data_IF_704294590994
#
_entry.id   IF_704294590994
#
_cell.length_a   1.000
_cell.length_b   1.000
_cell.length_c   1.000
_cell.angle_alpha   90.00
_cell.angle_beta   90.00
_cell.angle_gamma   90.00
#
_symmetry.space_group_name_H-M   'P 1'
#
loop_
_entity.id
_entity.type
_entity.pdbx_description
1 polymer ?
#
# COMPACT_ATOMS: atom_id res chain seq x y z
N UNK A 1 -14.04 3.03 11.05
CA UNK A 1 -13.99 2.84 9.48
C UNK A 1 -13.98 2.21 8.67
N UNK A 2 -14.91 1.69 8.04
CA UNK A 2 -15.34 0.23 7.29
C UNK A 2 -14.46 -0.27 6.53
N UNK A 3 -14.36 -1.53 6.16
CA UNK A 3 -13.09 -2.21 5.01
C UNK A 3 -13.59 -1.37 3.61
N UNK A 4 -14.52 -1.05 3.33
CA UNK A 4 -14.64 -0.36 2.01
C UNK A 4 -13.78 1.37 1.93
N UNK A 5 -14.06 1.65 3.00
CA UNK A 5 -13.07 3.02 3.61
C UNK A 5 -11.77 2.80 3.34
N UNK A 6 -11.58 1.88 4.15
CA UNK A 6 -10.19 1.20 4.16
C UNK A 6 -9.47 1.22 2.19
N UNK A 7 -10.01 0.45 1.64
CA UNK A 7 -9.66 0.05 0.28
C UNK A 7 -9.74 1.05 -0.56
N UNK A 8 -10.72 2.11 -0.04
CA UNK A 8 -10.70 3.02 -0.77
C UNK A 8 -9.50 4.36 -0.95
N UNK A 9 -9.43 4.29 0.38
CA UNK A 9 -7.77 4.94 0.86
C UNK A 9 -6.79 4.34 0.52
N UNK A 10 -6.33 2.76 0.85
CA UNK A 10 -5.42 2.45 0.10
C UNK A 10 -4.96 2.18 -1.52
N UNK A 11 -6.48 2.44 -2.15
CA UNK A 11 -6.07 2.55 -3.76
C UNK A 11 -6.03 3.52 -3.76
N UNK A 12 -5.95 4.66 -3.47
CA UNK A 12 -5.56 6.53 -3.66
C UNK A 12 -3.86 6.54 -3.12
N UNK A 13 -3.60 5.58 -1.75
CA UNK A 13 -2.25 5.93 -1.78
C UNK A 13 -1.21 5.12 -2.01
N UNK A 14 -1.52 3.82 -2.29
CA UNK A 14 -0.16 2.66 -2.63
C UNK A 14 -0.11 2.79 -3.93
N UNK A 15 -0.78 3.60 -4.71
CA UNK A 15 -0.13 3.88 -6.20
C UNK A 15 0.71 4.72 -6.24
N UNK A 16 0.37 6.23 -5.66
CA UNK A 16 1.81 7.12 -5.01
C UNK A 16 2.39 6.49 -4.59
N UNK A 17 2.59 5.67 -3.55
CA UNK A 17 3.45 5.27 -2.74
C UNK A 17 5.22 4.59 -4.05
N UNK A 18 4.21 3.59 -5.04
CA UNK A 18 4.71 2.79 -6.17
C UNK A 18 5.17 3.82 -6.91
N UNK A 19 4.84 4.42 -7.38
CA UNK A 19 5.29 5.53 -8.71
C UNK A 19 6.57 6.29 -8.04
N UNK A 20 6.39 6.88 -6.47
CA UNK A 20 7.65 7.28 -5.66
C UNK A 20 8.61 6.50 -5.61
N UNK A 21 8.71 5.30 -5.36
CA UNK A 21 9.71 4.05 -5.34
C UNK A 21 10.32 4.40 -6.65
N UNK A 22 9.19 4.01 -7.43
CA UNK A 22 10.14 3.71 -9.24
C UNK A 22 10.34 4.98 -9.38
N UNK A 23 10.24 6.25 -9.04
CA UNK A 23 11.21 7.67 -9.47
C UNK A 23 12.54 7.67 -8.66
N UNK A 24 12.49 6.84 -7.32
CA UNK A 24 13.97 6.86 -6.82
C UNK A 24 15.01 5.52 -6.89
N UNK A 25 13.94 4.26 -7.83
CA UNK A 25 14.79 3.76 -8.26
C UNK A 25 15.56 3.82 -9.52
N UNK A 26 17.25 3.60 -9.79
CA UNK A 26 17.85 4.27 -10.29
C UNK A 26 17.77 3.25 -11.72
N UNK A 27 16.77 2.24 -12.03
CA UNK A 27 16.32 0.99 -12.87
C UNK A 27 15.27 1.33 -13.46
N UNK A 28 14.86 2.44 -12.48
CA UNK A 28 13.22 2.89 -12.76
C UNK A 28 12.13 1.55 -12.80
N UNK A 29 12.31 0.59 -11.87
CA UNK A 29 11.90 -0.92 -11.67
C UNK A 29 11.79 -0.97 -10.18
N UNK A 30 10.31 -0.93 -9.52
CA UNK A 30 10.36 -1.37 -8.04
C UNK A 30 9.77 -3.22 -8.59
N UNK A 31 10.89 -3.63 -7.01
CA UNK A 31 9.72 -5.06 -6.87
C UNK A 31 9.43 -5.11 -5.82
N UNK A 32 8.69 -5.94 -5.92
CA UNK A 32 7.37 -6.61 -4.32
C UNK A 32 8.69 -6.33 -3.25
N UNK A 33 9.83 -7.22 -3.23
CA UNK A 33 10.89 -6.63 -1.72
C UNK A 33 11.07 -5.59 -1.65
N UNK A 34 11.47 -4.69 -2.45
CA UNK A 34 12.00 -3.45 -2.25
C UNK A 34 10.38 -2.35 -1.47
N UNK A 35 9.04 -2.75 -1.57
CA UNK A 35 8.11 -2.69 -1.10
C UNK A 35 7.98 -3.34 0.18
N UNK A 36 8.23 -4.34 0.36
CA UNK A 36 7.91 -5.23 1.57
C UNK A 36 9.54 -4.72 2.51
N UNK A 37 10.44 -4.09 2.06
CA UNK A 37 11.16 -3.61 3.15
C UNK A 37 11.03 -2.38 3.64
N UNK A 38 10.49 -1.47 2.87
CA UNK A 38 9.66 -0.20 3.31
C UNK A 38 8.61 -0.47 4.11
N UNK A 39 7.50 -1.23 3.67
CA UNK A 39 6.13 -1.25 4.17
C UNK A 39 7.29 -1.94 5.62
N UNK A 40 7.78 -2.81 5.83
CA UNK A 40 8.20 -3.33 7.03
C UNK A 40 8.93 -2.33 8.18
N UNK A 41 9.94 -1.19 7.26
CA UNK A 41 10.23 0.01 8.18
C UNK A 41 8.89 0.43 8.55
N UNK A 42 8.41 1.00 8.35
CA UNK A 42 7.09 1.45 8.58
C UNK A 42 6.49 1.27 9.74
N UNK A 43 6.52 -0.39 9.80
CA UNK A 43 5.94 -0.86 10.85
C UNK A 43 7.02 -0.78 12.13
N UNK A 44 8.05 -0.95 11.70
CA UNK A 44 9.14 -1.29 12.72
C UNK A 44 9.35 0.21 13.41
N UNK A 45 9.23 1.59 12.60
CA UNK A 45 8.86 2.48 13.28
C UNK A 45 7.80 3.32 14.13
N UNK A 46 6.59 2.83 13.59
CA UNK A 46 5.44 2.67 14.40
C UNK A 46 5.50 1.85 15.77
N UNK A 47 6.30 0.37 15.48
CA UNK A 47 6.28 -0.27 16.82
C UNK A 47 7.43 0.49 18.17
N UNK A 48 8.41 1.23 17.30
CA UNK A 48 9.55 2.20 18.16
C UNK A 48 8.91 3.36 18.95
N UNK A 49 7.95 3.72 18.40
CA UNK A 49 7.63 4.73 19.00
C UNK A 49 6.70 4.37 19.81
N UNK A 50 5.47 3.19 19.60
CA UNK A 50 4.47 3.25 20.70
C UNK A 50 4.75 2.89 22.01
N UNK A 51 4.54 4.13 23.04
CA UNK A 51 4.91 3.97 24.07
C UNK A 51 4.23 2.48 24.92
N UNK A 52 3.57 1.91 24.48
CA UNK A 52 2.73 0.92 25.29
C UNK A 52 3.56 -0.26 25.41
N UNK A 53 4.66 -0.23 24.42
CA UNK A 53 5.25 -1.33 23.94
C UNK A 53 6.89 -1.40 24.88
N UNK A 54 6.60 -1.67 25.90
CA UNK A 54 7.46 -1.67 27.45
C UNK A 54 8.26 -2.88 27.81
N UNK A 55 8.10 -3.96 26.87
CA UNK A 55 8.51 -5.40 27.59
C UNK A 55 8.46 -5.88 25.82
N UNK A 56 9.55 -7.23 25.69
CA UNK A 56 9.62 -7.95 24.60
C UNK A 56 8.49 -9.20 24.08
N UNK A 57 7.73 -8.85 25.37
CA UNK A 57 6.26 -9.68 25.19
C UNK A 57 5.34 -8.67 24.42
N UNK A 58 5.26 -7.84 25.15
CA UNK A 58 4.38 -6.45 23.95
C UNK A 58 4.81 -6.22 22.29
N UNK A 59 6.22 -6.11 22.24
CA UNK A 59 6.69 -6.48 20.73
C UNK A 59 5.63 -7.85 20.17
N UNK A 60 6.04 -9.16 20.60
CA UNK A 60 5.97 -10.39 20.22
C UNK A 60 4.08 -10.27 19.70
N UNK A 61 3.58 -9.76 20.94
CA UNK A 61 1.82 -9.87 20.56
C UNK A 61 1.68 -8.59 19.32
N UNK A 62 2.06 -6.91 19.41
CA UNK A 62 2.08 -6.51 18.28
C UNK A 62 2.36 -7.14 16.88
N UNK A 63 3.61 -7.70 16.99
CA UNK A 63 3.73 -8.51 15.47
C UNK A 63 2.76 -9.51 14.92
N UNK A 64 2.15 -10.29 16.21
CA UNK A 64 1.19 -11.15 15.77
C UNK A 64 -0.03 -10.52 15.40
N UNK A 65 -0.36 -9.50 15.65
CA UNK A 65 -1.52 -8.43 15.43
C UNK A 65 -1.05 -7.94 14.24
N UNK A 66 -0.06 -7.49 13.60
CA UNK A 66 0.38 -7.04 12.56
C UNK A 66 -0.01 -8.47 11.21
N UNK A 67 0.81 -9.34 12.15
CA UNK A 67 0.78 -10.47 11.13
C UNK A 67 -0.69 -11.20 10.59
N UNK A 68 -1.55 -11.16 11.28
CA UNK A 68 -3.05 -11.46 11.09
C UNK A 68 -3.55 -10.55 10.68
N UNK A 69 -3.72 -9.06 10.80
CA UNK A 69 -4.04 -8.14 10.05
C UNK A 69 -3.41 -8.15 8.70
N UNK A 70 -2.22 -8.30 8.62
CA UNK A 70 -1.76 -8.37 6.71
C UNK A 70 -2.07 -10.04 6.42
N UNK A 71 -2.14 -11.16 7.07
CA UNK A 71 -2.65 -12.35 6.41
C UNK A 71 -4.51 -12.20 5.99
N UNK A 72 -5.40 -11.73 7.09
CA UNK A 72 -6.35 -11.25 6.83
C UNK A 72 -6.75 -10.56 5.45
N UNK A 73 -6.19 -9.36 5.31
CA UNK A 73 -6.29 -8.59 3.85
C UNK A 73 -5.71 -9.21 3.00
N UNK A 74 -5.05 -9.62 2.43
CA UNK A 74 -3.95 -10.49 1.56
C UNK A 74 -4.78 -11.71 1.47
N UNK A 75 -5.78 -12.73 2.00
CA UNK A 75 -6.79 -13.33 1.87
C UNK A 75 -8.01 -12.86 1.25
N UNK A 76 -8.84 -11.55 1.93
CA UNK A 76 -9.17 -10.88 1.35
C UNK A 76 -9.35 -10.12 0.12
N UNK A 77 -8.21 -9.46 -0.26
CA UNK A 77 -7.74 -8.83 -1.80
C UNK A 77 -7.60 -9.95 -2.52
N UNK A 78 -7.36 -11.43 -2.24
CA UNK A 78 -7.14 -12.49 -3.35
C UNK A 78 -8.76 -12.78 -3.54
N UNK A 79 -10.08 -13.26 -2.52
CA UNK A 79 -11.09 -13.96 -2.61
C UNK A 79 -11.73 -12.61 -3.20
N UNK A 80 -11.52 -11.55 -2.81
CA UNK A 80 -12.33 -10.62 -4.42
C UNK A 80 -11.92 -10.49 -5.27
N UNK A 81 -10.61 -10.83 -6.22
CA UNK A 81 -10.70 -10.65 -7.31
C UNK A 81 -11.94 -11.93 -8.39
N UNK A 82 -12.04 -11.77 -9.11
CA UNK A 82 -13.81 -12.29 -10.40
C UNK A 82 -12.63 -13.91 -10.57
N UNK A 83 -11.24 -14.01 -10.67
CA UNK A 83 -10.80 -15.22 -10.97
C UNK A 83 -9.01 -14.74 -10.97
N UNK A 84 -8.27 -15.60 -11.55
CA UNK A 84 -6.88 -15.90 -11.23
C UNK A 84 -6.11 -14.75 -12.07
N UNK A 85 -6.89 -14.75 -13.46
CA UNK A 85 -6.76 -13.63 -14.35
C UNK A 85 -7.32 -12.49 -14.58
N UNK A 86 -7.94 -12.24 -13.22
CA UNK A 86 -8.70 -11.12 -13.38
C UNK A 86 -7.30 -10.17 -12.35
N UNK A 87 -7.67 -8.70 -13.13
CA UNK A 87 -6.49 -7.43 -12.70
C UNK A 87 -6.40 -7.93 -11.09
N UNK A 88 -5.44 -7.31 -10.27
CA UNK A 88 -5.38 -7.50 -8.84
C UNK A 88 -5.97 -5.80 -8.61
N UNK A 89 -6.45 -5.95 -7.24
CA UNK A 89 -6.44 -4.62 -6.80
C UNK A 89 -5.52 -3.67 -7.09
N UNK A 90 -4.15 -4.15 -6.72
CA UNK A 90 -3.07 -3.12 -7.15
C UNK A 90 -2.70 -2.39 -8.31
N UNK A 91 -3.10 -3.53 -9.50
CA UNK A 91 -3.32 -3.14 -10.66
C UNK A 91 -4.37 -2.07 -11.28
N UNK A 92 -5.88 -2.33 -10.30
CA UNK A 92 -6.74 -1.32 -10.92
C UNK A 92 -6.75 -0.45 -10.68
N UNK A 93 -5.66 -0.17 -9.54
CA UNK A 93 -5.47 1.25 -8.38
C UNK A 93 -4.90 2.16 -9.47
N UNK A 94 -3.69 1.11 -9.71
CA UNK A 94 -2.41 2.35 -10.82
C UNK A 94 -3.12 2.53 -11.88
N UNK A 95 -3.87 1.52 -12.37
CA UNK A 95 -5.03 2.01 -13.62
C UNK A 95 -5.26 3.25 -13.53
N UNK A 96 -6.05 3.33 -12.47
CA UNK A 96 -7.13 4.62 -12.08
C UNK A 96 -6.45 5.88 -11.71
N UNK A 97 -5.32 5.57 -10.95
CA UNK A 97 -4.40 7.09 -10.61
C UNK A 97 -3.51 7.50 -11.70
N UNK A 98 -3.26 6.39 -12.78
CA UNK A 98 -2.28 6.90 -13.20
C UNK A 98 -3.72 8.03 -14.75
N UNK A 99 -4.73 7.45 -14.74
CA UNK A 99 -6.20 8.15 -15.30
C UNK A 99 -6.32 9.12 -14.28
N UNK A 100 -6.55 9.34 -13.35
CA UNK A 100 -6.59 10.87 -12.44
C UNK A 100 -5.31 12.10 -12.73
N UNK A 101 -3.93 11.47 -12.43
CA UNK A 101 -3.14 12.19 -13.19
C UNK A 101 -3.37 12.61 -14.85
N UNK A 102 -3.66 12.03 -15.58
CA UNK A 102 -3.71 12.50 -16.83
C UNK A 102 -4.73 13.62 -16.78
N UNK A 103 -5.72 13.75 -16.10
CA UNK A 103 -6.51 14.32 -16.26
C UNK A 103 -6.38 15.41 -15.50
N UNK A 104 -5.30 15.55 -14.46
CA UNK A 104 -4.97 16.65 -13.86
C UNK A 104 -4.08 17.47 -14.71
N UNK A 105 -3.29 17.03 -15.67
CA UNK A 105 -2.66 17.32 -16.62
C UNK A 105 -3.03 18.02 -17.42
N UNK A 106 -4.00 17.98 -18.04
CA UNK A 106 -4.66 17.71 -19.30
C UNK A 106 -5.84 19.52 -18.17
N UNK A 107 -6.03 19.74 -17.41
CA UNK A 107 -6.45 20.29 -16.77
C UNK A 107 -5.56 21.88 -16.61
N UNK A 108 -4.83 21.63 -16.91
CA UNK A 108 -3.53 22.78 -16.32
C UNK A 108 -2.45 22.80 -17.61
N UNK A 109 -2.62 22.08 -18.28
CA UNK A 109 -2.42 22.58 -19.80
C UNK A 109 -3.47 23.55 -20.33
N UNK A 110 -4.79 23.01 -20.00
CA UNK A 110 -5.87 23.38 -20.51
C UNK A 110 -6.06 25.01 -20.52
N UNK A 111 -5.53 25.17 -19.69
CA UNK A 111 -5.71 27.16 -18.74
C UNK A 111 -4.10 27.87 -18.94
N UNK A 112 -3.46 27.45 -19.80
CA UNK A 112 -1.80 28.12 -20.37
C UNK A 112 -2.45 28.42 -21.46
#
# INVERSE_FOLDING_TARGET
>A
MSDTDKLSIAGHIVPGIMESFRAMSSEGVVTADDVIDVLSLCIATMLENDTHITTPKHTRDAMKTVETFVTRWARRLRDDRAGADAPSFLSRSIERYRAELAEIEAQEDGHS
#
